data_IF_109571498167
#
_entry.id   IF_109571498167
#
_cell.length_a   1.000
_cell.length_b   1.000
_cell.length_c   1.000
_cell.angle_alpha   90.00
_cell.angle_beta   90.00
_cell.angle_gamma   90.00
#
_symmetry.space_group_name_H-M   'P 1'
#
loop_
_entity.id
_entity.type
_entity.pdbx_description
1 polymer ?
#
# COMPACT_ATOMS: atom_id res chain seq x y z
N UNK A 1 15.44 -13.05 -10.74
CA UNK A 1 15.82 -11.99 -11.99
C UNK A 1 16.91 -12.75 -12.49
N UNK A 2 17.24 -12.64 -13.46
CA UNK A 2 18.43 -13.23 -14.47
C UNK A 2 19.79 -12.67 -14.00
N UNK A 3 20.94 -13.84 -13.89
CA UNK A 3 22.01 -13.15 -13.32
C UNK A 3 22.29 -12.71 -14.61
N UNK A 4 23.29 -11.46 -14.07
CA UNK A 4 23.56 -10.05 -14.60
C UNK A 4 24.88 -10.82 -15.40
N UNK A 5 24.84 -10.99 -16.97
CA UNK A 5 25.86 -10.99 -17.88
C UNK A 5 26.77 -9.99 -18.77
N UNK A 6 25.85 -8.97 -18.44
CA UNK A 6 26.86 -7.63 -19.34
C UNK A 6 26.22 -6.38 -18.69
N UNK A 7 26.75 -5.53 -18.70
CA UNK A 7 26.45 -4.38 -18.19
C UNK A 7 26.70 -3.03 -19.39
N UNK A 8 25.93 -2.11 -19.80
CA UNK A 8 26.12 -0.71 -20.35
C UNK A 8 26.64 0.27 -19.42
N UNK A 9 27.51 0.82 -19.53
CA UNK A 9 28.05 1.96 -18.85
C UNK A 9 28.04 3.31 -19.65
N UNK A 10 26.69 4.45 -18.69
CA UNK A 10 26.76 5.44 -19.56
C UNK A 10 27.51 6.45 -18.93
N UNK A 11 28.28 7.03 -19.79
CA UNK A 11 29.11 8.26 -19.61
C UNK A 11 28.21 9.69 -19.25
N UNK A 12 27.10 9.65 -20.01
CA UNK A 12 26.06 10.73 -19.89
C UNK A 12 26.57 12.26 -20.82
N UNK A 13 27.13 11.92 -21.99
CA UNK A 13 27.52 12.94 -22.30
C UNK A 13 29.31 13.18 -21.62
N UNK A 14 29.54 12.29 -21.22
CA UNK A 14 31.00 12.64 -20.79
C UNK A 14 30.88 13.24 -19.42
N UNK A 15 29.75 13.74 -18.97
CA UNK A 15 29.64 14.76 -17.95
C UNK A 15 30.02 14.06 -16.16
N UNK A 16 30.55 12.38 -16.22
CA UNK A 16 31.20 11.69 -15.04
C UNK A 16 32.26 11.02 -15.27
N UNK A 17 33.04 10.68 -14.38
CA UNK A 17 33.94 10.04 -14.44
C UNK A 17 33.47 8.70 -14.19
N UNK A 18 33.98 7.29 -15.03
CA UNK A 18 33.23 5.83 -15.11
C UNK A 18 34.81 5.12 -15.13
N UNK A 19 34.89 4.13 -14.84
CA UNK A 19 35.97 2.55 -14.64
C UNK A 19 35.60 1.73 -14.94
N UNK A 20 35.09 1.22 -16.22
CA UNK A 20 34.64 -0.15 -16.62
C UNK A 20 35.18 -0.95 -16.10
N UNK A 21 36.52 -1.21 -15.75
CA UNK A 21 37.44 -2.22 -15.00
C UNK A 21 36.90 -2.75 -13.63
N UNK A 22 36.88 -0.96 -12.73
CA UNK A 22 36.16 -1.02 -11.33
C UNK A 22 34.62 -2.16 -11.18
N UNK A 23 33.67 -1.35 -12.19
CA UNK A 23 32.26 -1.74 -12.93
C UNK A 23 32.45 -3.34 -13.07
N UNK A 24 33.27 -3.93 -14.15
CA UNK A 24 33.89 -5.25 -14.28
C UNK A 24 33.69 -6.21 -12.98
N UNK A 25 34.74 -5.14 -12.03
CA UNK A 25 35.34 -6.37 -11.11
C UNK A 25 33.75 -6.73 -9.93
N UNK A 26 33.38 -5.24 -9.96
CA UNK A 26 31.81 -5.12 -8.70
C UNK A 26 31.12 -6.35 -8.64
N UNK A 27 30.97 -6.37 -10.68
CA UNK A 27 29.61 -7.53 -10.68
C UNK A 27 30.52 -8.83 -11.05
N UNK A 28 31.60 -9.08 -10.93
CA UNK A 28 32.04 -10.25 -10.54
C UNK A 28 32.67 -10.70 -12.24
N UNK A 29 33.25 -9.75 -12.99
CA UNK A 29 34.00 -10.00 -14.06
C UNK A 29 32.86 -10.29 -15.25
N UNK A 30 32.09 -9.66 -15.17
CA UNK A 30 30.66 -9.11 -16.56
C UNK A 30 31.31 -8.89 -17.51
N UNK A 31 30.51 -8.75 -18.90
CA UNK A 31 31.24 -7.66 -20.05
C UNK A 31 30.85 -6.88 -19.73
N UNK A 32 31.64 -4.97 -20.01
CA UNK A 32 31.52 -3.82 -20.02
C UNK A 32 31.28 -3.27 -21.26
N UNK A 33 30.23 -2.62 -21.78
CA UNK A 33 30.37 -1.88 -22.77
C UNK A 33 29.95 -0.70 -22.50
N UNK A 34 30.94 0.57 -22.95
CA UNK A 34 30.78 1.68 -22.50
C UNK A 34 30.38 2.69 -24.12
N UNK A 35 28.73 3.43 -23.57
CA UNK A 35 28.60 4.32 -24.44
C UNK A 35 28.16 6.02 -23.81
N UNK A 36 28.32 6.59 -24.75
CA UNK A 36 27.75 8.27 -24.31
C UNK A 36 26.86 8.69 -24.14
N UNK A 37 25.69 8.15 -24.97
CA UNK A 37 24.25 8.22 -25.38
C UNK A 37 23.39 7.45 -25.39
N UNK A 38 23.35 6.49 -24.31
CA UNK A 38 22.70 5.04 -24.18
C UNK A 38 20.73 5.71 -24.33
N UNK A 39 20.13 6.45 -24.09
CA UNK A 39 18.95 6.72 -24.62
C UNK A 39 18.54 7.78 -25.15
N UNK A 40 19.98 7.84 -26.22
CA UNK A 40 19.28 8.76 -27.70
C UNK A 40 20.37 8.00 -28.66
N UNK A 41 21.15 8.96 -28.94
CA UNK A 41 22.14 8.64 -30.11
C UNK A 41 22.41 7.10 -30.18
N UNK A 42 22.78 6.64 -28.94
CA UNK A 42 23.46 5.52 -28.62
C UNK A 42 22.32 3.94 -28.35
N UNK A 43 20.65 4.53 -28.35
CA UNK A 43 20.11 3.69 -27.87
C UNK A 43 20.45 2.08 -28.71
N UNK A 44 20.65 2.39 -29.87
CA UNK A 44 20.64 0.94 -31.08
C UNK A 44 21.64 -0.08 -29.67
N UNK A 45 22.72 0.73 -29.07
CA UNK A 45 23.74 -0.12 -27.90
C UNK A 45 22.72 -1.26 -27.16
N UNK A 46 21.93 -0.28 -26.60
CA UNK A 46 20.89 -1.13 -25.29
C UNK A 46 19.89 -2.43 -26.45
N UNK A 47 19.43 -1.34 -27.65
CA UNK A 47 18.58 -2.23 -28.00
C UNK A 47 19.58 -4.14 -28.60
N UNK A 48 20.98 -4.29 -28.91
CA UNK A 48 21.40 -4.91 -29.48
C UNK A 48 21.77 -6.19 -28.41
N UNK A 49 21.89 -5.50 -26.67
CA UNK A 49 22.46 -5.88 -25.89
C UNK A 49 21.01 -6.86 -25.47
N UNK A 50 20.16 -5.88 -25.34
CA UNK A 50 18.65 -6.60 -24.85
C UNK A 50 18.73 -8.12 -25.88
N UNK A 51 18.39 -7.90 -27.34
CA UNK A 51 18.14 -8.79 -28.23
C UNK A 51 19.19 -10.47 -27.81
N UNK A 52 20.20 -9.77 -27.81
CA UNK A 52 20.95 -11.15 -27.37
C UNK A 52 20.28 -12.38 -26.52
N UNK A 53 19.42 -11.85 -25.84
CA UNK A 53 18.82 -13.39 -24.78
C UNK A 53 19.92 -13.00 -22.97
N UNK A 54 21.03 -11.97 -22.94
CA UNK A 54 21.81 -12.20 -22.02
C UNK A 54 21.12 -11.37 -21.04
N UNK A 55 21.16 -11.96 -19.63
CA UNK A 55 20.93 -10.65 -18.42
C UNK A 55 21.65 -9.35 -18.96
N UNK A 56 20.92 -8.12 -18.77
CA UNK A 56 21.98 -6.99 -18.99
C UNK A 56 21.57 -5.82 -17.83
N UNK A 57 22.06 -5.71 -17.36
CA UNK A 57 22.72 -4.02 -16.64
C UNK A 57 22.75 -3.08 -17.24
N UNK A 58 21.88 -1.49 -17.33
CA UNK A 58 22.24 -0.64 -17.86
C UNK A 58 22.37 0.64 -16.73
N UNK A 59 23.58 1.34 -16.79
CA UNK A 59 23.82 2.17 -15.50
C UNK A 59 23.32 3.33 -15.53
N UNK A 60 22.52 3.60 -16.11
CA UNK A 60 21.19 4.43 -15.73
C UNK A 60 20.11 4.96 -15.37
N UNK A 61 20.05 5.28 -14.42
CA UNK A 61 18.64 5.01 -13.73
C UNK A 61 17.62 6.69 -13.90
N UNK A 62 18.08 7.27 -14.54
CA UNK A 62 16.90 8.53 -14.70
C UNK A 62 16.09 8.11 -16.27
N UNK A 63 16.63 7.18 -17.28
CA UNK A 63 16.18 6.69 -18.24
C UNK A 63 15.74 5.46 -17.93
N UNK A 64 15.64 4.70 -17.07
CA UNK A 64 14.45 3.72 -16.73
C UNK A 64 13.66 3.41 -17.09
N UNK A 65 12.79 4.56 -17.15
CA UNK A 65 11.19 4.02 -17.80
C UNK A 65 11.25 3.82 -19.76
N UNK A 66 12.49 4.70 -20.26
CA UNK A 66 12.35 4.26 -21.40
C UNK A 66 13.34 3.00 -21.70
N UNK A 67 14.52 2.68 -21.23
CA UNK A 67 14.85 1.16 -21.27
C UNK A 67 13.95 -0.15 -20.99
N UNK A 68 12.81 0.33 -19.60
CA UNK A 68 11.74 -0.99 -19.38
C UNK A 68 11.05 -0.61 -20.64
N UNK A 69 10.47 0.25 -21.42
CA UNK A 69 9.64 0.43 -22.92
C UNK A 69 10.49 -0.26 -23.77
N UNK A 70 11.90 -0.18 -24.23
CA UNK A 70 12.62 -1.07 -24.70
C UNK A 70 12.66 -2.33 -24.57
N UNK A 71 12.58 -3.05 -23.43
CA UNK A 71 12.72 -4.29 -23.50
C UNK A 71 11.50 -4.86 -23.38
N UNK A 72 10.38 -4.50 -23.44
CA UNK A 72 9.28 -5.00 -23.40
C UNK A 72 8.32 -4.82 -24.73
N UNK A 73 9.11 -4.02 -25.85
CA UNK A 73 8.93 -4.34 -27.09
C UNK A 73 10.17 -5.49 -27.56
N UNK A 74 10.74 -5.66 -26.96
CA UNK A 74 11.74 -6.78 -27.06
C UNK A 74 11.22 -8.50 -26.59
N UNK A 75 10.76 -8.09 -25.64
CA UNK A 75 10.34 -9.50 -24.70
C UNK A 75 11.49 -9.74 -24.00
N UNK A 76 12.17 -8.76 -23.66
CA UNK A 76 13.72 -8.83 -22.32
C UNK A 76 13.51 -8.43 -21.35
N UNK A 77 12.01 -8.10 -20.53
CA UNK A 77 11.29 -7.64 -19.04
C UNK A 77 12.37 -8.70 -18.65
N UNK A 78 12.21 -9.62 -17.82
CA UNK A 78 12.87 -10.27 -17.38
C UNK A 78 14.68 -10.55 -17.15
N UNK A 79 15.03 -9.95 -17.71
CA UNK A 79 16.35 -9.84 -18.65
C UNK A 79 16.72 -8.33 -17.72
N UNK A 80 16.09 -7.73 -18.24
CA UNK A 80 16.75 -6.14 -17.86
C UNK A 80 16.86 -5.61 -16.29
N UNK A 81 18.09 -5.05 -15.89
CA UNK A 81 18.31 -4.31 -14.71
C UNK A 81 18.52 -2.75 -14.93
N UNK A 82 18.27 -1.81 -14.35
CA UNK A 82 19.17 -0.76 -14.34
C UNK A 82 19.29 -0.18 -12.97
N UNK A 83 20.38 0.87 -13.16
CA UNK A 83 20.99 1.37 -11.80
C UNK A 83 21.00 3.04 -11.83
N UNK A 84 21.27 3.78 -11.22
CA UNK A 84 21.85 5.06 -11.17
C UNK A 84 22.86 4.86 -10.10
N UNK A 85 24.05 4.94 -11.10
CA UNK A 85 25.25 5.62 -10.63
C UNK A 85 26.17 7.19 -10.99
N UNK A 86 24.95 8.32 -11.52
CA UNK A 86 25.12 9.28 -11.91
C UNK A 86 24.96 10.65 -10.53
N UNK A 87 23.36 10.09 -10.65
CA UNK A 87 22.99 11.29 -9.48
C UNK A 87 23.33 10.49 -7.74
N UNK A 88 23.49 9.24 -7.91
CA UNK A 88 23.63 8.77 -6.63
C UNK A 88 25.53 8.31 -6.42
N UNK A 89 25.87 8.89 -7.41
CA UNK A 89 27.47 9.16 -7.22
C UNK A 89 28.24 9.76 -8.38
N UNK A 90 28.48 9.85 -9.99
CA UNK A 90 29.04 10.18 -11.04
C UNK A 90 29.10 11.69 -10.94
N UNK A 91 28.32 12.12 -10.61
CA UNK A 91 27.57 13.76 -10.20
C UNK A 91 27.91 14.88 -8.63
N UNK A 92 29.11 14.53 -8.50
CA UNK A 92 29.48 14.73 -6.85
C UNK A 92 30.87 15.56 -7.46
N UNK A 93 31.04 16.38 -6.27
CA UNK A 93 32.64 16.96 -5.80
C UNK A 93 33.65 16.27 -5.27
N UNK A 94 33.87 15.00 -5.41
CA UNK A 94 34.39 14.21 -5.00
C UNK A 94 35.33 13.69 -6.46
N UNK A 95 36.72 13.72 -6.67
CA UNK A 95 37.45 13.73 -8.13
C UNK A 95 37.03 11.93 -8.19
N UNK A 96 36.66 11.11 -7.55
CA UNK A 96 36.93 9.78 -7.88
C UNK A 96 35.60 9.04 -7.01
N UNK A 97 34.45 8.93 -7.39
CA UNK A 97 33.14 8.37 -7.58
C UNK A 97 33.63 6.72 -7.60
N UNK A 98 34.41 5.78 -7.86
CA UNK A 98 34.24 5.34 -8.37
C UNK A 98 34.35 4.20 -7.28
N UNK A 99 34.48 4.14 -6.39
CA UNK A 99 34.17 3.14 -5.68
C UNK A 99 32.69 3.00 -4.97
N UNK A 100 32.16 4.34 -4.96
CA UNK A 100 30.37 4.11 -4.67
C UNK A 100 29.94 3.81 -5.77
N UNK A 101 30.24 4.14 -7.37
CA UNK A 101 29.68 3.31 -8.52
C UNK A 101 29.62 1.53 -8.45
N UNK A 102 30.95 1.34 -8.16
CA UNK A 102 30.88 0.23 -8.46
C UNK A 102 30.42 -0.68 -6.84
N UNK A 103 30.21 0.36 -5.57
CA UNK A 103 29.25 -0.56 -4.58
C UNK A 103 27.85 -0.23 -5.32
N UNK A 104 26.97 0.80 -5.52
CA UNK A 104 25.82 0.95 -6.59
C UNK A 104 25.50 -0.02 -7.51
N UNK A 105 26.43 -0.85 -8.66
CA UNK A 105 26.16 -1.91 -9.24
C UNK A 105 26.58 -3.03 -8.52
N UNK A 106 27.28 -3.81 -7.57
CA UNK A 106 27.08 -4.71 -6.98
C UNK A 106 25.63 -4.93 -6.43
N UNK A 107 25.48 -3.96 -5.55
CA UNK A 107 23.96 -3.39 -4.85
C UNK A 107 22.74 -3.97 -5.43
N UNK A 108 22.43 -3.48 -7.12
CA UNK A 108 21.64 -3.03 -7.83
C UNK A 108 21.82 -5.60 -8.73
N UNK A 109 23.26 -5.78 -8.19
CA UNK A 109 23.30 -7.03 -8.79
C UNK A 109 22.57 -8.05 -8.03
N UNK A 110 22.50 -7.73 -6.85
CA UNK A 110 21.65 -8.85 -5.63
C UNK A 110 19.87 -8.72 -6.31
N UNK A 111 20.31 -10.84 -5.91
CA UNK A 111 18.63 -11.09 -6.26
C UNK A 111 17.81 -9.97 -4.69
N UNK A 112 16.81 -9.63 -5.01
CA UNK A 112 15.81 -9.13 -4.01
C UNK A 112 14.75 -10.17 -3.96
N UNK A 113 14.82 -10.59 -2.67
CA UNK A 113 13.56 -11.99 -2.21
C UNK A 113 12.54 -11.20 -2.48
N UNK A 114 11.33 -12.04 -2.69
CA UNK A 114 10.19 -11.39 -3.25
C UNK A 114 9.71 -11.58 -1.45
N UNK A 115 8.84 -10.52 -1.80
CA UNK A 115 8.18 -9.85 -0.66
C UNK A 115 6.64 -10.79 -0.75
N UNK A 116 6.20 -11.15 0.73
CA UNK A 116 5.09 -12.25 0.75
C UNK A 116 4.08 -11.36 0.77
N UNK A 117 3.23 -11.70 -0.21
CA UNK A 117 1.92 -11.22 -0.30
C UNK A 117 1.11 -11.66 -0.20
N UNK A 118 -0.22 -11.31 0.46
CA UNK A 118 -1.58 -11.60 0.11
C UNK A 118 -2.56 -10.90 -0.56
N UNK A 119 -4.15 -11.77 -1.71
CA UNK A 119 -4.59 -10.86 -1.91
C UNK A 119 -5.84 -10.22 -0.60
N UNK A 120 -6.16 -8.96 -0.77
CA UNK A 120 -7.05 -8.60 -0.04
C UNK A 120 -7.99 -8.24 -0.99
N UNK A 121 -9.67 -8.63 -1.17
CA UNK A 121 -10.67 -8.98 -2.15
C UNK A 121 -11.58 -7.33 -1.51
N UNK A 122 -12.15 -6.86 -2.18
CA UNK A 122 -13.33 -5.89 -1.82
C UNK A 122 -14.43 -5.80 -3.21
N UNK A 123 -15.67 -6.22 -2.89
CA UNK A 123 -16.36 -6.41 -3.51
C UNK A 123 -17.63 -4.70 -3.56
N UNK A 124 -16.82 -4.06 -3.03
CA UNK A 124 -17.38 -2.59 -3.47
C UNK A 124 -18.50 -2.24 -2.59
N UNK A 125 -18.56 -3.03 -1.68
CA UNK A 125 -19.81 -2.73 -0.43
C UNK A 125 -19.65 -1.84 0.65
N UNK A 126 -20.21 -0.65 0.60
CA UNK A 126 -19.97 1.14 1.00
C UNK A 126 -20.55 1.26 1.92
N UNK A 127 -20.35 1.46 3.12
CA UNK A 127 -20.97 2.24 4.13
C UNK A 127 -20.44 3.87 4.03
N UNK A 128 -21.72 4.86 4.37
CA UNK A 128 -21.89 6.15 4.08
C UNK A 128 -22.36 6.52 5.23
N UNK A 129 -21.26 7.53 6.00
CA UNK A 129 -21.80 7.91 7.72
C UNK A 129 -22.02 9.45 7.55
N UNK A 130 -22.98 10.39 7.94
CA UNK A 130 -23.21 11.86 8.24
C UNK A 130 -24.33 11.92 8.48
N UNK A 131 -24.27 13.19 8.41
CA UNK A 131 -25.49 13.98 8.22
C UNK A 131 -25.87 14.23 6.41
N UNK A 132 -27.55 14.20 6.39
CA UNK A 132 -28.12 13.89 5.18
C UNK A 132 -27.93 14.68 4.20
N UNK A 133 -27.17 16.30 4.91
CA UNK A 133 -26.42 17.46 3.14
C UNK A 133 -25.63 16.77 2.52
N UNK A 134 -24.68 16.06 3.43
CA UNK A 134 -23.25 15.28 2.71
C UNK A 134 -23.31 14.34 2.16
N UNK A 135 -24.01 13.23 3.60
CA UNK A 135 -23.95 11.61 3.26
C UNK A 135 -24.82 11.54 1.58
N UNK A 136 -25.99 12.38 1.48
CA UNK A 136 -26.80 11.29 0.78
C UNK A 136 -26.38 11.94 -0.67
N UNK A 137 -25.79 13.43 -1.19
CA UNK A 137 -24.85 13.14 -2.13
C UNK A 137 -23.92 12.38 -2.35
N UNK A 138 -23.02 12.33 -1.61
CA UNK A 138 -22.19 11.08 -1.47
C UNK A 138 -21.94 9.85 -1.92
N UNK A 139 -23.92 9.39 -1.33
CA UNK A 139 -23.87 7.79 -1.65
C UNK A 139 -24.67 8.06 -2.75
N UNK A 140 -25.40 8.85 -3.41
CA UNK A 140 -25.62 9.15 -4.73
C UNK A 140 -24.59 8.81 -5.92
N UNK A 141 -23.48 10.05 -5.45
CA UNK A 141 -22.22 9.94 -6.07
C UNK A 141 -21.68 8.28 -6.46
N UNK A 142 -21.25 8.04 -4.94
CA UNK A 142 -20.73 6.11 -4.83
C UNK A 142 -21.39 5.29 -5.72
N UNK A 143 -22.98 5.59 -5.71
CA UNK A 143 -23.64 4.18 -6.14
C UNK A 143 -23.85 3.72 -7.17
N UNK A 144 -22.87 5.18 -8.16
CA UNK A 144 -23.01 4.50 -9.32
C UNK A 144 -21.42 3.33 -10.03
N UNK A 145 -20.92 2.96 -9.00
CA UNK A 145 -19.85 2.00 -9.00
C UNK A 145 -19.72 1.07 -7.85
N UNK A 146 -20.40 1.54 -6.53
CA UNK A 146 -20.48 0.19 -5.54
C UNK A 146 -22.06 0.49 -5.37
N UNK A 147 -22.12 -0.67 -4.04
CA UNK A 147 -23.19 -0.94 -3.24
C UNK A 147 -23.14 -0.49 -1.82
N UNK A 148 -24.04 0.80 -1.80
CA UNK A 148 -24.18 1.65 -0.85
C UNK A 148 -25.35 1.58 0.10
N UNK A 149 -24.86 1.84 1.61
CA UNK A 149 -25.81 2.15 2.25
C UNK A 149 -25.70 3.56 3.20
N UNK A 150 -26.52 3.70 3.34
CA UNK A 150 -26.20 5.37 3.71
C UNK A 150 -27.05 5.47 5.08
N UNK A 151 -26.11 5.84 6.19
CA UNK A 151 -26.45 5.86 7.53
C UNK A 151 -26.64 7.28 8.02
N UNK A 152 -27.70 7.91 8.71
CA UNK A 152 -28.06 8.86 8.96
C UNK A 152 -28.03 8.73 10.35
N UNK A 153 -27.92 9.96 11.10
CA UNK A 153 -27.66 9.97 12.74
C UNK A 153 -29.51 10.53 13.03
N UNK A 154 -30.19 10.79 12.10
CA UNK A 154 -31.80 11.52 12.62
C UNK A 154 -32.46 11.10 11.63
N UNK A 155 -33.20 11.36 11.21
CA UNK A 155 -34.42 11.26 10.01
C UNK A 155 -34.41 12.60 9.37
N UNK A 156 -34.78 12.89 8.23
CA UNK A 156 -34.92 14.05 7.62
C UNK A 156 -35.99 14.19 6.79
N UNK A 157 -36.80 15.32 6.46
CA UNK A 157 -37.86 15.27 6.16
C UNK A 157 -38.56 15.64 4.37
N UNK A 158 -36.98 15.79 4.25
CA UNK A 158 -36.57 16.40 2.86
C UNK A 158 -35.93 15.31 2.25
N UNK A 159 -35.82 13.43 2.70
CA UNK A 159 -35.94 12.30 2.20
C UNK A 159 -36.49 12.02 1.02
N UNK A 160 -36.01 11.87 0.08
CA UNK A 160 -36.41 11.11 -1.59
C UNK A 160 -36.12 9.97 -1.86
N UNK A 161 -36.85 9.09 -0.91
CA UNK A 161 -36.15 7.66 -1.72
C UNK A 161 -35.95 7.84 -2.87
N UNK A 162 -34.74 6.13 -3.24
CA UNK A 162 -34.03 5.63 -4.70
C UNK A 162 -34.14 4.39 -4.65
N UNK A 163 -33.94 4.11 -5.36
CA UNK A 163 -33.53 2.09 -5.57
C UNK A 163 -32.44 2.36 -5.83
N UNK A 164 -30.96 3.26 -5.56
CA UNK A 164 -29.88 3.17 -6.07
C UNK A 164 -28.93 2.82 -5.07
N UNK A 165 -29.55 3.47 -3.75
CA UNK A 165 -28.84 2.78 -2.50
C UNK A 165 -29.95 2.65 -1.35
N UNK A 166 -29.29 1.85 -0.07
CA UNK A 166 -29.90 2.03 0.62
C UNK A 166 -29.84 3.01 1.54
N UNK A 167 -31.05 3.50 2.60
CA UNK A 167 -30.56 4.65 3.69
C UNK A 167 -31.60 3.87 4.94
N UNK A 168 -30.91 4.56 5.96
CA UNK A 168 -31.22 3.80 7.18
C UNK A 168 -30.54 5.12 8.09
N UNK A 169 -31.66 4.70 9.24
CA UNK A 169 -31.29 6.04 10.58
C UNK A 169 -30.50 4.85 11.84
N UNK A 170 -29.45 6.02 12.33
CA UNK A 170 -28.55 4.46 13.24
C UNK A 170 -27.11 5.64 13.92
N UNK A 171 -27.19 5.19 14.76
CA UNK A 171 -25.95 5.42 16.04
C UNK A 171 -24.62 4.13 15.69
N UNK A 172 -23.54 4.56 14.90
CA UNK A 172 -22.18 3.75 14.94
C UNK A 172 -22.10 3.43 16.40
N UNK A 173 -21.93 2.46 16.89
CA UNK A 173 -21.13 2.24 18.69
C UNK A 173 -20.00 1.39 18.17
N UNK A 174 -19.74 0.66 17.43
CA UNK A 174 -18.51 0.18 17.16
C UNK A 174 -18.14 -0.29 15.70
N UNK A 175 -16.75 0.19 15.00
CA UNK A 175 -16.11 -0.18 14.09
C UNK A 175 -15.01 -1.14 14.10
N UNK A 176 -14.73 -2.40 13.29
CA UNK A 176 -13.47 -3.06 13.91
C UNK A 176 -13.38 -3.59 12.33
N UNK A 177 -12.14 -4.31 11.83
CA UNK A 177 -11.56 -4.60 10.68
C UNK A 177 -10.80 -3.49 9.35
N UNK A 178 -10.38 -3.74 8.34
CA UNK A 178 -9.80 -2.89 7.66
C UNK A 178 -10.71 -3.49 6.15
N UNK A 179 -9.88 -2.68 5.45
CA UNK A 179 -10.68 -3.00 3.33
C UNK A 179 -10.87 -4.26 3.51
N UNK A 180 -12.09 -4.63 2.91
CA UNK A 180 -12.91 -5.86 2.15
C UNK A 180 -13.42 -6.31 3.28
N UNK A 181 -13.26 -5.68 4.90
CA UNK A 181 -13.85 -7.00 5.95
C UNK A 181 -14.26 -5.79 7.01
N UNK A 182 -14.70 -5.23 6.55
CA UNK A 182 -15.71 -3.90 7.90
C UNK A 182 -16.37 -4.72 8.58
N UNK A 183 -16.54 -4.64 10.29
CA UNK A 183 -17.76 -4.89 11.11
C UNK A 183 -17.55 -4.15 11.26
N UNK A 184 -19.32 -3.66 11.67
CA UNK A 184 -19.96 -2.15 12.31
C UNK A 184 -20.82 -3.04 13.30
N UNK A 185 -21.04 -2.35 14.15
CA UNK A 185 -22.14 -2.42 15.25
C UNK A 185 -23.00 -0.65 15.04
N UNK A 186 -24.39 -1.05 15.44
CA UNK A 186 -25.32 0.26 15.31
C UNK A 186 -26.47 0.09 16.21
N UNK A 187 -26.24 0.98 16.90
CA UNK A 187 -27.87 1.61 17.45
C UNK A 187 -28.93 2.07 16.94
N UNK A 188 -30.16 2.17 17.68
CA UNK A 188 -31.15 2.82 17.27
C UNK A 188 -31.49 2.44 15.48
N UNK A 189 -30.88 1.41 15.14
CA UNK A 189 -30.99 1.02 14.08
C UNK A 189 -32.14 0.94 12.99
N UNK A 190 -32.86 1.84 12.16
CA UNK A 190 -33.92 1.97 11.31
C UNK A 190 -33.87 1.91 10.23
N UNK A 191 -34.63 0.92 9.22
CA UNK A 191 -33.83 0.63 7.81
C UNK A 191 -35.08 1.73 7.14
N UNK A 192 -35.03 1.84 5.94
CA UNK A 192 -35.89 2.85 5.06
C UNK A 192 -37.07 2.43 5.03
N UNK A 193 -37.67 2.86 4.99
CA UNK A 193 -39.59 1.97 4.33
C UNK A 193 -40.17 2.58 3.06
N UNK A 194 -39.81 1.75 2.29
CA UNK A 194 -40.11 2.60 0.31
C UNK A 194 -41.57 2.79 0.42
N UNK A 195 -42.40 2.00 1.31
CA UNK A 195 -44.04 2.19 0.81
C UNK A 195 -44.44 3.42 1.20
N UNK A 196 -45.19 3.86 1.05
CA UNK A 196 -46.33 5.36 1.87
C UNK A 196 -46.64 6.28 1.10
N UNK A 197 -47.59 7.44 1.65
CA UNK A 197 -47.90 8.56 1.07
C UNK A 197 -47.64 9.72 2.18
N UNK A 198 -46.71 10.70 1.80
CA UNK A 198 -45.97 11.81 2.39
C UNK A 198 -44.40 11.36 2.82
N UNK A 199 -43.94 12.29 3.87
CA UNK A 199 -42.46 11.60 3.89
C UNK A 199 -42.26 10.15 4.47
N UNK A 200 -40.63 10.38 3.95
CA UNK A 200 -39.81 8.98 4.18
C UNK A 200 -40.52 8.58 5.82
N UNK A 201 -40.72 6.84 5.77
CA UNK A 201 -40.51 6.49 6.88
C UNK A 201 -39.59 5.41 7.22
N UNK A 202 -39.36 5.35 8.53
CA UNK A 202 -38.48 4.26 8.90
C UNK A 202 -38.94 3.09 9.94
N UNK A 203 -38.56 1.94 9.81
CA UNK A 203 -39.10 0.96 10.71
C UNK A 203 -38.52 1.08 12.28
N UNK A 204 -38.92 0.06 12.61
CA UNK A 204 -38.98 -0.59 14.34
C UNK A 204 -37.33 0.11 14.80
N UNK A 205 -37.03 0.83 15.65
CA UNK A 205 -35.62 0.70 16.08
C UNK A 205 -35.10 -0.31 17.01
N UNK A 206 -33.93 -0.90 16.65
CA UNK A 206 -33.43 -1.84 16.94
C UNK A 206 -31.75 -1.41 17.55
N UNK A 207 -31.41 -1.87 18.61
CA UNK A 207 -29.86 -2.09 18.69
C UNK A 207 -28.78 -2.89 18.92
N UNK A 208 -27.92 -2.92 18.61
CA UNK A 208 -26.96 -3.64 18.12
C UNK A 208 -26.85 -4.37 16.88
N UNK A 209 -27.64 -3.61 16.00
CA UNK A 209 -27.94 -3.87 14.14
C UNK A 209 -26.07 -4.05 13.81
N UNK A 210 -25.86 -5.36 13.18
CA UNK A 210 -25.00 -5.47 12.77
C UNK A 210 -24.44 -5.18 11.23
N UNK A 211 -23.35 -5.09 10.70
CA UNK A 211 -23.15 -5.20 9.37
C UNK A 211 -22.03 -5.12 8.76
N UNK A 212 -22.10 -5.76 7.31
CA UNK A 212 -20.20 -5.67 7.15
C UNK A 212 -20.29 -4.91 5.70
N UNK A 213 -18.95 -4.40 5.55
CA UNK A 213 -18.63 -3.86 4.43
C UNK A 213 -17.28 -4.04 3.91
N UNK A 214 -16.55 -3.65 2.73
CA UNK A 214 -15.62 -3.28 2.22
C UNK A 214 -14.83 -2.01 2.05
N UNK A 215 -16.06 -0.88 2.56
CA UNK A 215 -15.35 0.21 2.67
C UNK A 215 -16.61 1.14 3.50
N UNK A 216 -15.94 2.00 4.05
CA UNK A 216 -16.36 3.07 5.26
C UNK A 216 -15.65 4.27 4.83
N UNK A 217 -17.01 5.08 4.33
CA UNK A 217 -16.71 6.63 4.28
C UNK A 217 -16.98 7.25 4.98
N UNK A 218 -16.43 7.90 6.20
CA UNK A 218 -16.98 8.76 7.34
C UNK A 218 -16.96 10.41 7.17
N UNK A 219 -18.07 10.55 7.52
CA UNK A 219 -18.31 12.23 6.95
C UNK A 219 -19.53 12.76 8.60
N UNK A 220 -19.08 12.01 9.19
CA UNK A 220 -19.74 12.60 10.64
C UNK A 220 -19.22 13.88 10.94
N UNK A 221 -17.91 14.06 10.67
CA UNK A 221 -17.39 15.87 11.51
C UNK A 221 -17.01 15.57 12.89
N UNK A 222 -16.98 14.00 12.79
CA UNK A 222 -16.68 13.49 14.92
C UNK A 222 -15.13 13.09 14.48
N UNK A 223 -14.83 12.58 15.55
CA UNK A 223 -13.04 11.75 15.61
C UNK A 223 -13.13 11.00 14.50
N UNK A 224 -12.29 10.31 14.58
CA UNK A 224 -11.66 8.98 13.70
C UNK A 224 -12.24 8.00 14.61
N UNK A 225 -12.75 6.82 13.72
CA UNK A 225 -13.57 5.16 13.85
C UNK A 225 -12.18 4.58 14.36
N UNK A 226 -10.87 4.65 13.53
CA UNK A 226 -9.69 3.61 14.12
C UNK A 226 -8.78 4.75 14.62
N UNK A 227 -7.78 4.26 15.77
CA UNK A 227 -6.38 5.10 15.80
C UNK A 227 -5.72 4.85 14.49
N UNK A 228 -4.76 5.69 14.41
CA UNK A 228 -3.66 5.74 13.34
C UNK A 228 -4.93 6.02 11.82
N UNK A 229 -5.76 6.37 11.66
CA UNK A 229 -6.85 6.54 10.97
C UNK A 229 -6.65 6.41 9.06
N UNK A 230 -5.40 7.58 8.97
CA UNK A 230 -4.59 7.63 7.72
C UNK A 230 -4.40 6.55 7.23
N UNK A 231 -3.98 5.60 8.01
CA UNK A 231 -3.46 4.25 7.39
C UNK A 231 -4.20 3.32 7.67
N UNK A 232 -5.56 3.52 7.89
CA UNK A 232 -6.85 2.39 7.72
C UNK A 232 -7.23 2.12 6.30
N UNK A 233 -6.59 1.43 5.51
CA UNK A 233 -7.24 1.18 4.50
C UNK A 233 -8.76 0.97 4.32
N UNK A 234 -9.48 0.85 3.26
CA UNK A 234 -10.98 0.92 3.17
C UNK A 234 -11.54 2.24 4.16
N UNK A 235 -10.72 2.91 4.74
CA UNK A 235 -11.14 3.66 5.96
C UNK A 235 -11.09 5.05 5.33
N UNK A 236 -11.92 5.84 4.31
CA UNK A 236 -11.94 7.55 3.59
C UNK A 236 -12.75 8.39 4.80
N UNK A 237 -11.96 9.30 5.55
CA UNK A 237 -12.84 10.21 6.38
C UNK A 237 -12.57 11.53 5.59
N UNK A 238 -13.01 12.39 5.77
CA UNK A 238 -13.29 13.58 5.35
C UNK A 238 -14.10 14.40 6.50
N UNK A 239 -13.49 15.91 6.83
CA UNK A 239 -14.66 17.03 7.27
C UNK A 239 -15.77 17.16 6.77
N UNK A 240 -16.71 17.11 7.07
CA UNK A 240 -18.03 17.36 6.06
C UNK A 240 -18.28 18.66 5.87
N UNK A 241 -17.20 19.99 6.49
CA UNK A 241 -17.40 20.97 6.37
C UNK A 241 -16.74 21.40 4.72
N UNK A 242 -15.80 20.72 4.86
CA UNK A 242 -14.78 20.82 3.58
C UNK A 242 -15.09 20.11 2.53
N UNK A 243 -15.22 20.39 1.12
CA UNK A 243 -16.77 20.07 0.03
C UNK A 243 -15.33 19.36 -0.76
N UNK A 244 -13.70 20.15 -0.77
CA UNK A 244 -12.79 19.46 -1.77
C UNK A 244 -12.10 18.06 -0.90
N UNK A 245 -12.37 17.78 0.90
CA UNK A 245 -12.18 17.09 1.64
C UNK A 245 -13.02 15.97 0.83
N UNK A 246 -14.55 16.23 1.19
CA UNK A 246 -15.55 15.10 0.74
C UNK A 246 -15.14 14.76 -0.19
N UNK A 247 -15.32 15.12 -1.41
CA UNK A 247 -15.34 14.72 -3.07
C UNK A 247 -13.61 14.11 -3.22
N UNK A 248 -12.63 14.15 -2.38
CA UNK A 248 -11.83 13.65 -2.24
C UNK A 248 -11.33 12.01 -1.51
N UNK A 249 -12.34 11.96 -0.94
CA UNK A 249 -12.94 10.92 -0.09
C UNK A 249 -13.75 10.23 -0.72
N UNK A 250 -14.85 11.26 -0.99
CA UNK A 250 -15.60 10.18 -2.65
C UNK A 250 -14.34 9.71 -3.74
N UNK A 251 -13.80 9.90 -4.41
CA UNK A 251 -13.15 9.58 -5.50
C UNK A 251 -12.16 8.01 -4.72
N UNK A 252 -11.43 8.89 -3.46
CA UNK A 252 -10.69 7.42 -3.25
C UNK A 252 -11.66 6.35 -2.74
N UNK A 253 -12.56 6.41 -2.14
CA UNK A 253 -13.74 5.03 -2.03
C UNK A 253 -14.14 4.64 -2.92
N UNK A 254 -14.26 5.00 -4.57
CA UNK A 254 -14.25 4.61 -5.55
C UNK A 254 -13.27 4.00 -5.98
N UNK A 255 -12.14 4.49 -5.87
CA UNK A 255 -10.70 3.22 -6.22
C UNK A 255 -10.58 1.74 -5.95
N UNK A 256 -11.52 2.19 -4.57
CA UNK A 256 -11.24 0.62 -3.52
C UNK A 256 -11.73 -0.83 -4.03
N UNK A 257 -12.48 -0.78 -4.89
CA UNK A 257 -13.28 -1.80 -5.39
C UNK A 257 -12.05 -3.01 -6.45
N UNK A 258 -11.91 -4.05 -6.01
CA UNK A 258 -11.48 -4.83 -6.84
C UNK A 258 -10.43 -5.74 -6.07
N UNK A 259 -9.41 -6.47 -6.19
CA UNK A 259 -8.35 -6.94 -5.81
C UNK A 259 -6.95 -6.92 -5.61
N UNK A 260 -6.44 -6.26 -4.64
CA UNK A 260 -5.79 -5.72 -4.30
C UNK A 260 -4.74 -7.10 -3.71
N UNK A 261 -3.33 -6.44 -3.91
CA UNK A 261 -1.89 -7.31 -3.36
C UNK A 261 -1.50 -6.67 -1.99
N UNK A 262 -1.73 -6.90 -0.87
CA UNK A 262 -0.87 -6.54 0.25
C UNK A 262 0.10 -7.21 1.02
N UNK A 263 1.46 -6.64 0.67
CA UNK A 263 2.56 -7.23 1.42
C UNK A 263 1.96 -7.70 3.31
N UNK A 264 2.48 -8.65 3.02
CA UNK A 264 2.92 -9.40 4.59
C UNK A 264 4.17 -9.03 5.26
N UNK A 265 4.04 -7.35 5.24
CA UNK A 265 5.16 -6.42 6.39
C UNK A 265 5.69 -7.28 7.70
N UNK A 266 5.33 -8.38 8.50
CA UNK A 266 5.49 -8.93 9.67
C UNK A 266 6.31 -10.11 9.38
N UNK A 267 6.86 -10.87 9.51
CA UNK A 267 6.51 -12.41 9.83
C UNK A 267 6.96 -12.51 11.34
N UNK A 268 5.72 -13.59 12.06
CA UNK A 268 6.08 -13.48 13.45
C UNK A 268 6.21 -15.39 13.98
N UNK A 269 7.39 -15.42 14.21
CA UNK A 269 7.56 -16.99 14.74
C UNK A 269 6.77 -17.07 16.33
N UNK A 270 5.63 -17.33 16.53
CA UNK A 270 5.27 -17.96 18.18
C UNK A 270 6.24 -18.40 18.64
N UNK A 271 7.13 -19.30 18.44
CA UNK A 271 8.06 -20.29 19.21
C UNK A 271 9.35 -19.63 19.85
N UNK A 272 9.39 -17.90 19.43
CA UNK A 272 10.81 -17.25 19.87
C UNK A 272 9.37 -15.92 20.62
N UNK A 273 8.08 -16.51 20.86
CA UNK A 273 7.72 -15.52 21.76
C UNK A 273 7.38 -15.31 23.42
N UNK A 274 7.97 -14.58 23.47
CA UNK A 274 8.22 -14.47 25.41
C UNK A 274 7.38 -14.07 26.32
N UNK A 275 6.21 -13.76 25.96
CA UNK A 275 5.08 -12.57 26.06
C UNK A 275 4.49 -13.31 27.33
N UNK A 276 4.15 -14.22 27.53
CA UNK A 276 4.04 -15.71 28.74
C UNK A 276 4.53 -16.19 29.00
N UNK A 277 6.22 -16.68 28.65
CA UNK A 277 7.14 -17.97 28.83
C UNK A 277 8.32 -16.85 29.69
N UNK A 278 8.16 -15.70 29.54
CA UNK A 278 9.39 -15.41 30.38
C UNK A 278 8.88 -14.29 31.58
N UNK A 279 7.78 -13.86 31.40
CA UNK A 279 7.31 -12.42 31.69
C UNK A 279 7.91 -11.55 32.30
N UNK A 280 8.84 -11.06 31.01
CA UNK A 280 9.97 -10.20 31.21
C UNK A 280 9.13 -9.03 30.89
N UNK A 281 10.01 -7.90 31.99
CA UNK A 281 9.70 -6.30 31.45
C UNK A 281 10.25 -6.27 29.80
N UNK A 282 8.83 -5.85 29.16
CA UNK A 282 8.56 -5.25 27.53
C UNK A 282 8.55 -6.57 26.76
N UNK A 283 8.11 -7.50 26.70
CA UNK A 283 7.66 -8.55 25.76
C UNK A 283 6.41 -8.38 25.53
N UNK A 284 5.77 -6.82 26.25
CA UNK A 284 4.11 -7.01 25.77
C UNK A 284 4.42 -5.17 25.22
N UNK A 285 5.77 -4.87 24.96
CA UNK A 285 6.01 -3.23 24.07
C UNK A 285 5.16 -3.47 22.73
N UNK A 286 4.79 -4.29 22.00
CA UNK A 286 4.65 -4.89 20.59
C UNK A 286 3.26 -3.94 20.37
N UNK A 287 2.08 -4.52 21.89
CA UNK A 287 0.64 -3.93 21.54
C UNK A 287 0.80 -2.86 21.98
N UNK A 288 1.50 -2.00 22.89
CA UNK A 288 1.20 -0.60 23.14
C UNK A 288 2.31 0.10 22.00
N UNK A 289 3.00 -0.59 21.29
CA UNK A 289 3.52 0.57 19.78
C UNK A 289 2.95 0.97 18.88
N UNK A 290 1.79 -0.37 18.44
CA UNK A 290 1.08 -0.59 17.32
C UNK A 290 0.07 0.76 17.14
N UNK A 291 0.51 1.67 16.21
CA UNK A 291 -0.48 2.95 15.93
C UNK A 291 -1.69 2.24 15.39
N UNK A 292 -2.13 0.87 14.61
CA UNK A 292 -3.18 0.69 13.99
C UNK A 292 -4.04 0.10 14.78
N UNK A 293 -3.71 -0.66 16.14
CA UNK A 293 -4.43 -2.31 16.88
C UNK A 293 -3.96 -3.12 16.37
N UNK A 294 -3.36 -3.56 15.30
CA UNK A 294 -3.04 -4.82 14.60
C UNK A 294 -3.03 -6.02 15.52
N UNK A 295 -2.32 -5.70 16.89
CA UNK A 295 -1.61 -6.59 17.51
C UNK A 295 -2.22 -6.82 18.68
N UNK A 296 -3.19 -8.00 19.25
CA UNK A 296 -4.02 -8.31 19.86
C UNK A 296 -3.52 -9.72 21.09
N UNK A 297 -3.30 -9.39 22.26
CA UNK A 297 -3.42 -10.74 22.97
C UNK A 297 -4.11 -12.30 22.21
N UNK A 298 -3.37 -12.60 22.05
CA UNK A 298 -3.15 -14.49 22.05
C UNK A 298 -2.95 -15.60 22.85
N UNK A 299 -3.37 -15.86 23.94
CA UNK A 299 -2.53 -16.90 24.87
C UNK A 299 -1.24 -16.77 25.48
N UNK A 300 -0.53 -16.97 25.10
CA UNK A 300 0.77 -17.27 25.76
C UNK A 300 1.65 -16.60 24.48
N UNK A 301 0.90 -15.75 23.67
CA UNK A 301 1.45 -15.12 22.25
C UNK A 301 0.26 -14.11 21.77
N UNK A 302 1.09 -13.23 20.96
CA UNK A 302 0.18 -12.19 20.12
C UNK A 302 -0.09 -12.63 18.61
N UNK A 303 -1.49 -12.53 18.47
CA UNK A 303 -2.19 -12.28 17.33
C UNK A 303 -1.76 -11.29 16.54
N UNK A 304 -0.67 -11.30 15.51
CA UNK A 304 -0.63 -10.03 14.30
C UNK A 304 -1.96 -10.07 12.79
N UNK A 305 -3.05 -9.15 13.47
CA UNK A 305 -3.64 -8.88 12.01
C UNK A 305 -3.02 -8.45 10.84
N UNK A 306 -3.09 -9.36 9.78
CA UNK A 306 -2.25 -8.67 8.20
C UNK A 306 -3.07 -8.14 7.81
N UNK A 307 -4.75 -7.92 8.21
CA UNK A 307 -5.45 -6.84 7.37
C UNK A 307 -5.18 -5.21 7.95
N UNK A 308 -4.81 -5.32 9.41
CA UNK A 308 -5.33 -4.36 9.80
C UNK A 308 -3.24 -3.45 10.05
N UNK A 309 -2.47 -4.52 9.28
CA UNK A 309 -1.14 -4.48 9.79
C UNK A 309 -0.99 -2.88 9.10
N UNK A 310 -0.50 -1.84 8.70
CA UNK A 310 0.33 -0.95 8.02
C UNK A 310 1.62 -0.99 7.81
N UNK A 311 2.75 -1.87 8.03
CA UNK A 311 3.84 -1.75 7.74
C UNK A 311 4.49 -0.82 8.35
N UNK A 312 4.64 -0.43 9.57
CA UNK A 312 5.14 0.76 10.35
C UNK A 312 6.66 0.13 10.66
N UNK A 313 6.60 -1.35 11.25
CA UNK A 313 7.63 -1.87 11.60
C UNK A 313 8.42 -1.74 13.17
N UNK A 314 7.31 -0.89 13.65
CA UNK A 314 7.41 -0.41 15.23
C UNK A 314 7.77 -1.95 15.99
N UNK A 315 7.09 -2.88 15.86
CA UNK A 315 6.87 -3.68 16.92
C UNK A 315 7.89 -5.47 16.49
N UNK A 316 8.58 -4.57 15.56
CA UNK A 316 10.19 -5.63 15.44
C UNK A 316 10.93 -5.11 15.30
N UNK A 317 10.88 -3.26 15.74
CA UNK A 317 12.17 -2.88 16.26
C UNK A 317 12.11 -3.02 17.53
N UNK A 318 11.10 -3.17 18.79
CA UNK A 318 11.24 -3.42 20.28
C UNK A 318 10.88 -4.70 20.92
N UNK A 319 10.55 -5.60 19.77
CA UNK A 319 10.57 -7.15 19.58
C UNK A 319 12.17 -7.85 20.39
N UNK A 320 12.51 -7.94 21.54
CA UNK A 320 13.71 -8.33 22.03
C UNK A 320 13.99 -9.65 21.93
N UNK A 321 12.85 -10.98 21.84
CA UNK A 321 13.12 -11.86 21.08
C UNK A 321 13.21 -12.34 19.97
N UNK A 322 13.23 -11.29 19.07
CA UNK A 322 13.33 -11.39 17.83
C UNK A 322 11.76 -12.46 17.18
N UNK A 323 10.91 -12.77 18.01
CA UNK A 323 9.63 -12.83 17.44
C UNK A 323 9.17 -12.43 16.74
N UNK A 324 9.03 -10.81 16.17
CA UNK A 324 8.45 -10.16 14.98
C UNK A 324 9.67 -9.91 14.59
N UNK A 325 9.67 -10.09 13.60
CA UNK A 325 10.64 -9.25 12.40
C UNK A 325 10.06 -8.83 10.94
N UNK A 326 10.66 -7.77 10.31
CA UNK A 326 9.97 -7.11 9.59
C UNK A 326 10.29 -7.56 8.02
N UNK A 327 9.51 -7.99 7.18
CA UNK A 327 9.74 -8.82 5.82
C UNK A 327 9.16 -8.21 4.54
N UNK A 328 9.40 -7.03 4.41
CA UNK A 328 8.99 -6.12 3.46
C UNK A 328 10.20 -5.24 2.87
N UNK A 329 11.59 -5.61 2.27
CA UNK A 329 11.29 -7.20 1.62
C UNK A 329 12.35 -7.95 3.15
N UNK A 330 11.99 -9.15 3.03
CA UNK A 330 12.88 -9.91 3.84
C UNK A 330 14.59 -10.12 4.31
N UNK A 331 14.57 -9.78 5.26
CA UNK A 331 16.43 -9.68 5.69
C UNK A 331 17.32 -10.60 5.06
N UNK A 332 16.21 -11.70 5.00
CA UNK A 332 17.02 -12.85 4.70
C UNK A 332 18.61 -13.30 4.22
N UNK A 333 18.55 -11.96 3.00
CA UNK A 333 19.14 -11.68 2.22
C UNK A 333 20.39 -11.31 2.01
N UNK A 334 20.92 -10.38 3.57
CA UNK A 334 21.60 -9.27 3.61
C UNK A 334 23.00 -9.86 4.42
#
# INVERSE_FOLDING_TARGET
MTKITRLLLCTCEETMSISPESAAKALGGVSVKTANRLCTADLDVASRALESGDGTMIACGQMSALFAELAEDLGAEGRLSTVDIRDRAGWTADPDATAKQAALLAEAALSQPETPVRDVISEGTCLVLGAAEVALPAASALATSLAVTCVLPETTDDLIPTDAYDVAVGRLRTATGALGGFAVTLDAFRPLEPGGRGPATFGDPSDGARSTCDIILDLRGEGPLFPADHKREGYARADPGDPLAVRNAIARATDLQGVFEKPLYIRFEESLCALSRASRPGCERCLTVCPTGAIVPDGDHVAIDPDICAGCGACAAVCPSGAASYDDPPVGHL
#
